data_IF_980250268004
#
_entry.id   IF_980250268004
#
_cell.length_a   1.000
_cell.length_b   1.000
_cell.length_c   1.000
_cell.angle_alpha   90.00
_cell.angle_beta   90.00
_cell.angle_gamma   90.00
#
_symmetry.space_group_name_H-M   'P 1'
#
loop_
_entity.id
_entity.type
_entity.pdbx_description
1 polymer ?
#
# COMPACT_ATOMS: atom_id res chain seq x y z
N UNK A 1 10.60 -4.34 -18.69
CA UNK A 1 9.75 -4.43 -17.27
C UNK A 1 9.93 -5.68 -16.32
N UNK A 2 9.80 -5.24 -15.09
CA UNK A 2 10.92 -6.11 -13.98
C UNK A 2 9.28 -7.00 -13.94
N UNK A 3 10.16 -8.31 -12.80
CA UNK A 3 9.66 -9.51 -12.61
C UNK A 3 8.30 -9.48 -12.05
N UNK A 4 8.33 -8.49 -11.02
CA UNK A 4 7.55 -7.90 -10.51
C UNK A 4 6.14 -7.49 -11.21
N UNK A 5 6.48 -6.48 -11.61
CA UNK A 5 5.32 -6.46 -13.35
C UNK A 5 4.88 -7.00 -13.98
N UNK A 6 5.22 -8.26 -14.61
CA UNK A 6 5.07 -9.60 -15.26
C UNK A 6 3.87 -10.34 -14.25
N UNK A 7 4.95 -10.63 -12.80
CA UNK A 7 3.98 -11.22 -11.84
C UNK A 7 2.67 -10.33 -11.61
N UNK A 8 2.54 -9.35 -10.94
CA UNK A 8 1.34 -8.25 -11.36
C UNK A 8 0.08 -8.61 -12.13
N UNK A 9 0.42 -8.56 -13.69
CA UNK A 9 -0.38 -8.35 -14.43
C UNK A 9 -0.94 -9.79 -14.99
N UNK A 10 -0.13 -11.22 -14.21
CA UNK A 10 -0.36 -12.07 -14.88
C UNK A 10 -1.36 -12.78 -13.44
N UNK A 11 -1.38 -12.24 -12.37
CA UNK A 11 -2.39 -12.31 -10.90
C UNK A 11 -3.23 -11.40 -11.33
N UNK A 12 -3.11 -10.01 -11.96
CA UNK A 12 -4.72 -9.55 -12.14
C UNK A 12 -5.42 -10.44 -13.43
N UNK A 13 -5.06 -10.79 -14.40
CA UNK A 13 -5.48 -11.42 -14.99
C UNK A 13 -6.25 -12.35 -14.65
N UNK A 14 -5.11 -13.59 -13.70
CA UNK A 14 -6.15 -14.60 -13.63
C UNK A 14 -6.93 -14.56 -12.75
N UNK A 15 -7.05 -13.54 -11.56
CA UNK A 15 -8.33 -12.78 -10.42
C UNK A 15 -9.40 -12.46 -11.25
N UNK A 16 -8.66 -11.84 -12.19
CA UNK A 16 -10.47 -11.24 -12.94
C UNK A 16 -10.88 -12.38 -13.66
N UNK A 17 -10.41 -13.19 -14.22
CA UNK A 17 -10.68 -13.98 -14.95
C UNK A 17 -11.47 -15.52 -14.17
N UNK A 18 -11.09 -15.58 -12.89
CA UNK A 18 -11.53 -16.24 -12.27
C UNK A 18 -13.09 -15.42 -11.18
N UNK A 19 -12.90 -14.41 -11.67
CA UNK A 19 -14.16 -13.29 -10.73
C UNK A 19 -15.11 -13.69 -11.76
N UNK A 20 -14.84 -13.26 -13.19
CA UNK A 20 -15.99 -13.58 -14.14
C UNK A 20 -16.25 -14.49 -14.31
N UNK A 21 -15.27 -16.00 -13.97
CA UNK A 21 -15.78 -17.21 -14.00
C UNK A 21 -16.62 -17.31 -13.29
N UNK A 22 -16.61 -17.48 -11.55
CA UNK A 22 -17.53 -17.59 -10.48
C UNK A 22 -18.62 -16.98 -10.85
N UNK A 23 -18.91 -15.53 -11.48
CA UNK A 23 -20.00 -15.20 -11.96
C UNK A 23 -20.94 -15.89 -12.80
N UNK A 24 -20.22 -15.94 -14.55
CA UNK A 24 -20.91 -16.73 -15.20
C UNK A 24 -20.99 -18.34 -15.59
N UNK A 25 -20.44 -18.97 -14.27
CA UNK A 25 -20.89 -20.54 -14.72
C UNK A 25 -21.82 -20.46 -13.93
N UNK A 26 -22.91 -21.62 -14.54
CA UNK A 26 -24.04 -22.05 -14.08
C UNK A 26 -24.32 -22.69 -12.83
N UNK A 27 -22.91 -23.63 -12.32
CA UNK A 27 -22.76 -23.98 -11.00
C UNK A 27 -22.02 -23.27 -9.65
N UNK A 28 -21.22 -22.31 -10.19
CA UNK A 28 -20.82 -21.47 -9.16
C UNK A 28 -22.13 -20.12 -8.56
N UNK A 29 -22.93 -20.00 -9.72
CA UNK A 29 -23.34 -18.72 -9.95
C UNK A 29 -24.46 -19.19 -9.10
N UNK A 30 -25.13 -20.68 -9.26
CA UNK A 30 -26.15 -21.28 -8.27
C UNK A 30 -25.52 -21.25 -6.63
N UNK A 31 -24.64 -21.07 -6.65
CA UNK A 31 -24.25 -21.29 -5.35
C UNK A 31 -24.33 -19.67 -4.60
N UNK A 32 -24.35 -18.55 -5.23
CA UNK A 32 -24.40 -17.48 -4.82
C UNK A 32 -25.90 -17.21 -4.36
N UNK A 33 -26.13 -16.81 -3.10
CA UNK A 33 -27.54 -16.01 -2.54
C UNK A 33 -27.90 -15.17 -3.30
N UNK A 34 -29.31 -15.35 -3.23
CA UNK A 34 -29.62 -13.59 -3.70
C UNK A 34 -30.63 -12.80 -2.84
N UNK A 35 -30.31 -12.10 -2.16
CA UNK A 35 -29.26 -11.05 -2.65
C UNK A 35 -27.55 -11.53 -2.20
N UNK A 36 -27.06 -11.14 -3.02
CA UNK A 36 -25.48 -10.96 -2.49
C UNK A 36 -24.68 -10.20 -1.14
N UNK A 37 -24.58 -11.08 -0.22
CA UNK A 37 -23.88 -9.86 0.75
C UNK A 37 -22.21 -9.73 0.05
N UNK A 38 -22.26 -7.95 0.08
CA UNK A 38 -21.70 -7.00 -0.55
C UNK A 38 -20.82 -6.12 0.50
N UNK A 39 -21.11 -6.06 1.70
CA UNK A 39 -20.96 -5.07 2.82
C UNK A 39 -20.17 -5.96 3.82
N UNK A 40 -19.70 -5.81 4.90
CA UNK A 40 -19.25 -6.40 6.55
C UNK A 40 -18.87 -5.32 7.42
N UNK A 41 -19.69 -5.24 8.37
CA UNK A 41 -19.06 -4.40 9.30
C UNK A 41 -18.34 -4.64 9.70
N UNK A 42 -17.93 -4.18 10.99
CA UNK A 42 -16.48 -4.37 12.17
C UNK A 42 -16.65 -5.70 12.88
N UNK A 43 -17.93 -6.09 13.17
CA UNK A 43 -18.16 -7.52 13.77
C UNK A 43 -18.29 -8.52 12.64
N UNK A 44 -17.84 -8.44 11.56
CA UNK A 44 -18.07 -9.63 10.62
C UNK A 44 -19.37 -10.09 10.47
N UNK A 45 -20.27 -8.91 10.65
CA UNK A 45 -22.02 -9.12 9.93
C UNK A 45 -22.29 -8.75 8.64
N UNK A 46 -22.79 -9.43 8.13
CA UNK A 46 -23.49 -8.10 6.88
C UNK A 46 -24.85 -7.47 6.70
N UNK A 47 -23.97 -6.31 6.66
CA UNK A 47 -24.91 -5.19 6.37
C UNK A 47 -25.46 -4.26 5.25
N UNK A 48 -24.66 -4.81 4.12
CA UNK A 48 -25.21 -4.45 2.54
C UNK A 48 -25.40 -5.98 1.83
N UNK A 49 -26.48 -6.01 1.11
CA UNK A 49 -26.53 -6.83 0.10
C UNK A 49 -26.66 -6.64 -1.30
N UNK A 50 -26.87 -6.90 -2.19
CA UNK A 50 -26.98 -6.59 -3.31
C UNK A 50 -27.82 -7.62 -4.32
N UNK A 51 -28.64 -7.65 -5.29
CA UNK A 51 -29.20 -8.22 -6.00
C UNK A 51 -28.10 -8.90 -7.08
N UNK A 52 -28.50 -9.96 -7.02
CA UNK A 52 -27.56 -11.29 -7.59
C UNK A 52 -26.85 -10.44 -9.08
N UNK A 53 -28.33 -10.17 -9.98
CA UNK A 53 -27.98 -9.53 -11.22
C UNK A 53 -27.45 -8.24 -11.39
N UNK A 54 -26.95 -7.38 -10.26
CA UNK A 54 -26.06 -6.23 -9.80
C UNK A 54 -24.53 -6.61 -9.52
N UNK A 55 -24.60 -7.54 -8.94
CA UNK A 55 -23.33 -7.84 -8.12
C UNK A 55 -21.96 -7.50 -8.85
N UNK A 56 -22.14 -7.99 -10.04
CA UNK A 56 -20.81 -7.92 -10.84
C UNK A 56 -19.89 -6.88 -10.90
N UNK A 57 -20.60 -5.65 -11.42
CA UNK A 57 -19.66 -4.55 -11.04
C UNK A 57 -19.44 -4.36 -9.59
N UNK A 58 -19.23 -4.63 -8.51
CA UNK A 58 -19.12 -4.66 -7.36
C UNK A 58 -17.85 -6.00 -7.16
N UNK A 59 -17.73 -7.06 -7.73
CA UNK A 59 -17.07 -8.02 -7.78
C UNK A 59 -15.70 -7.47 -8.49
N UNK A 60 -15.83 -6.84 -9.62
CA UNK A 60 -14.83 -6.19 -10.42
C UNK A 60 -14.00 -5.23 -9.71
N UNK A 61 -14.35 -4.32 -8.68
CA UNK A 61 -13.86 -3.38 -8.25
C UNK A 61 -12.35 -4.04 -7.59
N UNK A 62 -11.90 -5.14 -6.91
CA UNK A 62 -10.72 -5.54 -7.16
C UNK A 62 -9.79 -5.55 -8.15
N UNK A 63 -10.19 -6.46 -8.93
CA UNK A 63 -9.77 -6.51 -10.38
C UNK A 63 -9.15 -5.26 -11.15
N UNK A 64 -10.10 -4.12 -10.78
CA UNK A 64 -9.63 -2.96 -11.55
C UNK A 64 -8.62 -2.24 -10.63
N UNK A 65 -8.98 -2.32 -9.75
CA UNK A 65 -7.85 -1.33 -9.10
C UNK A 65 -6.53 -2.48 -9.29
N UNK A 66 -6.69 -3.74 -9.66
CA UNK A 66 -4.92 -4.21 -9.96
C UNK A 66 -4.72 -3.80 -10.94
N UNK A 67 -5.84 -3.91 -12.04
CA UNK A 67 -5.30 -3.16 -13.69
C UNK A 67 -4.49 -1.85 -13.67
N UNK A 68 -5.32 -1.08 -12.48
CA UNK A 68 -4.79 0.34 -12.60
C UNK A 68 -3.16 0.52 -11.80
N UNK A 69 -3.38 -0.17 -10.67
CA UNK A 69 -2.10 -0.36 -10.20
C UNK A 69 -1.11 -0.82 -10.97
N UNK A 70 -1.37 -1.89 -12.29
CA UNK A 70 -0.01 -2.59 -13.14
C UNK A 70 0.25 -1.70 -13.92
N UNK A 71 -1.14 -0.32 -14.28
CA UNK A 71 -1.07 0.28 -15.17
C UNK A 71 0.14 1.82 -14.80
N UNK A 72 0.05 2.26 -13.09
CA UNK A 72 0.48 3.01 -12.47
C UNK A 72 2.15 3.00 -12.31
N UNK A 73 2.34 1.18 -12.28
CA UNK A 73 3.74 1.05 -11.67
C UNK A 73 5.09 1.54 -12.58
N UNK A 74 4.58 1.30 -13.85
CA UNK A 74 5.62 1.95 -15.10
C UNK A 74 5.19 3.46 -15.30
N UNK A 75 4.02 3.81 -15.15
CA UNK A 75 3.43 5.54 -14.99
C UNK A 75 4.47 6.43 -14.04
N UNK A 76 4.32 6.28 -12.66
CA UNK A 76 4.57 6.96 -11.81
C UNK A 76 5.93 7.24 -11.91
N UNK A 77 6.98 6.26 -12.31
CA UNK A 77 8.34 6.57 -12.46
C UNK A 77 8.71 7.27 -13.41
N UNK A 78 7.89 7.66 -14.61
CA UNK A 78 8.25 8.29 -15.85
C UNK A 78 8.02 9.74 -15.27
N UNK A 79 6.56 10.08 -14.55
CA UNK A 79 6.25 11.15 -13.91
C UNK A 79 6.98 11.65 -12.71
N UNK A 80 7.58 10.90 -12.18
CA UNK A 80 8.43 11.48 -11.52
C UNK A 80 9.68 13.20 -12.02
N UNK A 81 9.39 13.62 -10.84
CA UNK A 81 10.57 14.82 -11.08
C UNK A 81 12.40 14.43 -10.72
N UNK A 82 13.00 14.37 -11.70
CA UNK A 82 14.88 14.24 -11.65
C UNK A 82 15.31 13.68 -10.11
N UNK A 83 14.62 14.91 -9.53
CA UNK A 83 15.12 14.82 -7.83
C UNK A 83 14.61 13.78 -7.12
N UNK A 84 14.04 13.45 -7.41
CA UNK A 84 12.77 12.55 -6.42
C UNK A 84 12.57 11.31 -7.39
N UNK A 85 13.79 10.70 -8.44
CA UNK A 85 13.93 9.57 -9.44
C UNK A 85 13.68 8.39 -8.36
N UNK A 86 12.81 7.45 -8.84
CA UNK A 86 12.70 5.52 -7.86
C UNK A 86 13.90 5.10 -7.94
N UNK A 87 14.65 5.23 -9.71
CA UNK A 87 15.94 4.34 -9.82
C UNK A 87 16.54 4.09 -9.02
N UNK A 88 16.97 4.92 -8.26
CA UNK A 88 17.96 4.45 -7.22
C UNK A 88 17.73 3.18 -6.28
N UNK A 89 16.24 2.78 -6.16
CA UNK A 89 15.70 2.23 -5.21
C UNK A 89 14.55 0.99 -5.94
N UNK A 90 14.64 1.22 -7.44
CA UNK A 90 13.84 0.89 -8.63
C UNK A 90 13.15 -1.31 -7.77
N UNK A 91 14.03 -1.77 -7.25
CA UNK A 91 13.29 -3.19 -6.98
C UNK A 91 12.97 -2.60 -5.79
N UNK A 92 12.89 -2.33 -4.71
CA UNK A 92 12.01 -1.89 -3.54
C UNK A 92 10.28 -1.27 -4.11
N UNK A 93 10.85 -0.39 -4.55
CA UNK A 93 9.33 0.00 -5.71
C UNK A 93 8.78 -0.83 -6.21
N UNK A 94 9.21 -1.44 -7.03
CA UNK A 94 8.79 -2.65 -8.01
C UNK A 94 8.06 -3.61 -6.86
N UNK A 95 8.56 -4.37 -6.28
CA UNK A 95 8.25 -5.35 -4.87
C UNK A 95 7.04 -4.39 -3.86
N UNK A 96 7.24 -3.28 -3.51
CA UNK A 96 5.89 -2.25 -3.04
C UNK A 96 4.46 -2.41 -3.88
N UNK A 97 4.91 -2.47 -5.16
CA UNK A 97 3.60 -2.04 -6.47
C UNK A 97 3.36 -3.35 -6.16
N UNK A 98 4.31 -4.98 -6.59
CA UNK A 98 3.79 -5.66 -6.44
C UNK A 98 3.06 -6.72 -5.53
N UNK A 99 3.55 -6.34 -4.24
CA UNK A 99 3.28 -6.66 -2.95
C UNK A 99 1.46 -5.78 -2.54
N UNK A 100 1.28 -4.91 -3.06
CA UNK A 100 -0.37 -4.12 -3.20
C UNK A 100 -0.80 -4.93 -4.12
N UNK A 101 -0.63 -5.45 -5.18
CA UNK A 101 -1.51 -6.62 -6.46
C UNK A 101 -1.64 -7.73 -5.27
N UNK A 102 -1.14 -7.76 -5.32
CA UNK A 102 -1.42 -9.32 -3.92
C UNK A 102 -1.63 -8.94 -2.94
N UNK A 103 -1.93 -8.22 -2.20
CA UNK A 103 -2.49 -7.56 -0.90
C UNK A 103 -4.65 -7.66 -1.76
N UNK A 104 -4.53 -6.87 -3.06
CA UNK A 104 -6.18 -6.98 -3.80
C UNK A 104 -6.49 -8.25 -3.80
N UNK A 105 -5.76 -9.14 -4.56
CA UNK A 105 -5.76 -10.13 -4.69
C UNK A 105 -5.91 -11.16 -3.78
N UNK A 106 -5.53 -11.23 -2.84
CA UNK A 106 -5.66 -11.80 -1.34
C UNK A 106 -7.53 -11.17 -1.05
N UNK A 107 -7.30 -10.08 -0.97
CA UNK A 107 -8.94 -9.60 -0.85
C UNK A 107 -9.85 -10.07 -1.70
N UNK A 108 -9.83 -9.81 -2.88
CA UNK A 108 -10.81 -10.10 -3.65
C UNK A 108 -11.22 -11.71 -3.51
N UNK A 109 -9.84 -12.64 -3.50
CA UNK A 109 -10.47 -14.37 -3.10
C UNK A 109 -11.28 -13.75 -1.55
N UNK A 110 -10.70 -13.59 -0.38
CA UNK A 110 -11.89 -13.60 0.66
C UNK A 110 -13.27 -12.75 0.34
N UNK A 111 -13.36 -12.20 -0.59
CA UNK A 111 -14.85 -10.73 -0.46
C UNK A 111 -15.67 -12.54 -1.41
N UNK A 112 -14.61 -13.03 -2.38
CA UNK A 112 -15.64 -14.11 -2.82
C UNK A 112 -15.84 -14.79 -2.12
N UNK A 113 -15.49 -15.60 -1.61
CA UNK A 113 -15.26 -16.52 -0.33
C UNK A 113 -16.92 -16.46 0.80
N UNK A 114 -16.70 -14.85 0.87
CA UNK A 114 -17.45 -14.53 2.15
C UNK A 114 -19.03 -14.27 1.13
N UNK A 115 -19.00 -14.02 -0.11
CA UNK A 115 -20.26 -14.07 -0.44
C UNK A 115 -21.31 -15.49 -1.15
N UNK A 116 -20.39 -16.31 -0.88
CA UNK A 116 -20.90 -17.58 -0.68
C UNK A 116 -21.70 -18.44 0.26
N UNK A 117 -20.61 -17.84 1.84
CA UNK A 117 -20.86 -17.95 3.02
C UNK A 117 -20.98 -16.62 3.87
N UNK A 118 -22.22 -16.51 4.45
CA UNK A 118 -22.41 -15.36 5.34
C UNK A 118 -22.06 -15.55 6.85
N UNK A 119 -20.83 -15.28 6.46
CA UNK A 119 -19.86 -16.64 8.02
C UNK A 119 -19.01 -15.08 8.47
N UNK A 120 -19.17 -14.20 9.59
CA UNK A 120 -18.48 -13.54 10.14
C UNK A 120 -16.82 -14.21 10.31
N UNK A 121 -16.40 -15.24 10.35
CA UNK A 121 -15.32 -16.03 10.43
C UNK A 121 -14.32 -15.29 9.25
N UNK A 122 -14.53 -15.11 8.44
CA UNK A 122 -14.01 -14.57 7.19
C UNK A 122 -12.90 -13.19 7.66
N UNK A 123 -13.71 -12.43 8.06
CA UNK A 123 -13.27 -10.98 8.30
C UNK A 123 -11.60 -11.02 9.15
N UNK A 124 -11.45 -12.27 10.02
CA UNK A 124 -10.36 -12.25 10.76
C UNK A 124 -9.57 -12.52 9.40
N UNK A 125 -9.88 -13.73 8.65
CA UNK A 125 -9.18 -13.90 7.45
C UNK A 125 -8.54 -12.38 6.62
N UNK A 126 -9.62 -11.45 6.37
CA UNK A 126 -9.32 -10.05 5.98
C UNK A 126 -8.50 -9.41 6.54
N UNK A 127 -8.75 -8.98 7.48
CA UNK A 127 -7.58 -8.69 8.98
C UNK A 127 -6.73 -9.01 8.87
N UNK A 128 -5.82 -10.25 9.02
CA UNK A 128 -4.84 -10.97 9.60
C UNK A 128 -4.23 -11.06 8.06
N UNK A 129 -4.73 -10.94 7.13
CA UNK A 129 -3.78 -10.69 5.60
C UNK A 129 -3.75 -9.24 5.42
N UNK A 130 -4.25 -7.99 5.95
CA UNK A 130 -3.51 -6.84 6.24
C UNK A 130 -2.61 -6.52 7.16
N UNK A 131 -2.30 -7.34 8.11
CA UNK A 131 -1.58 -7.29 9.21
C UNK A 131 -0.08 -7.80 8.77
N UNK A 132 -0.53 -9.23 7.84
CA UNK A 132 0.88 -9.77 7.13
C UNK A 132 1.25 -9.05 6.21
N UNK A 133 0.47 -8.06 5.22
CA UNK A 133 0.71 -7.22 4.57
C UNK A 133 1.69 -5.83 4.80
N UNK A 134 1.23 -5.29 6.28
CA UNK A 134 2.18 -4.36 6.75
C UNK A 134 3.55 -4.81 7.37
N UNK A 135 3.88 -6.20 8.30
CA UNK A 135 4.91 -6.98 8.09
C UNK A 135 5.82 -6.69 7.26
N UNK A 136 5.23 -7.25 5.73
CA UNK A 136 6.07 -7.68 4.23
C UNK A 136 6.31 -5.87 3.90
N UNK A 137 5.31 -5.06 4.42
CA UNK A 137 5.52 -3.52 3.81
C UNK A 137 6.78 -3.37 4.63
N UNK A 138 6.81 -3.36 6.03
CA UNK A 138 7.59 -2.82 7.11
C UNK A 138 9.18 -3.38 6.72
N UNK A 139 8.99 -4.39 6.11
CA UNK A 139 10.64 -4.98 6.24
C UNK A 139 11.51 -4.46 5.14
N UNK A 140 10.72 -3.69 3.93
CA UNK A 140 11.20 -2.94 3.27
C UNK A 140 10.93 -1.19 3.08
N UNK A 141 10.62 -0.95 3.85
CA UNK A 141 10.07 0.42 3.84
C UNK A 141 11.38 1.48 4.84
N UNK A 142 12.12 1.14 4.98
CA UNK A 142 13.67 1.64 5.29
C UNK A 142 14.16 1.57 4.33
N UNK A 143 14.40 1.23 2.88
CA UNK A 143 14.80 1.13 2.18
C UNK A 143 14.50 1.90 0.71
N UNK A 144 13.65 2.49 1.33
CA UNK A 144 12.66 3.72 0.15
C UNK A 144 13.66 5.15 0.45
N UNK A 145 14.14 5.05 -0.88
CA UNK A 145 14.95 6.49 -0.90
C UNK A 145 13.77 7.83 -1.10
N UNK A 146 14.38 9.02 -0.81
CA UNK A 146 13.25 10.27 -0.87
C UNK A 146 12.49 9.91 -2.68
N UNK A 147 12.02 9.97 -2.37
CA UNK A 147 11.03 10.13 -3.61
C UNK A 147 9.38 11.08 -3.63
N UNK A 148 8.85 10.64 -4.62
CA UNK A 148 7.22 11.89 -4.54
C UNK A 148 6.12 10.94 -4.61
N UNK A 149 6.34 9.31 -4.88
CA UNK A 149 5.39 8.31 -4.45
C UNK A 149 4.72 7.47 -3.86
N UNK A 150 5.86 7.36 -2.74
CA UNK A 150 6.07 6.31 -1.73
C UNK A 150 6.26 6.44 -0.26
N UNK A 151 5.81 6.07 1.15
CA UNK A 151 6.55 6.50 1.99
C UNK A 151 5.73 7.64 2.94
N UNK A 152 6.30 7.94 4.17
CA UNK A 152 5.63 9.10 5.12
C UNK A 152 6.09 10.40 4.63
N UNK A 153 5.30 11.02 3.89
CA UNK A 153 5.30 12.30 2.87
C UNK A 153 4.97 13.06 3.46
N UNK A 154 5.93 13.88 4.62
CA UNK A 154 5.74 15.24 5.00
C UNK A 154 6.37 15.98 4.56
N UNK A 155 6.20 17.94 4.60
CA UNK A 155 7.07 18.61 4.40
C UNK A 155 8.43 18.24 4.97
N UNK A 156 8.59 17.82 5.91
CA UNK A 156 10.19 17.56 6.76
C UNK A 156 11.03 16.79 5.95
N UNK A 157 10.30 15.45 5.65
CA UNK A 157 10.55 14.41 4.97
C UNK A 157 11.26 14.88 3.50
N UNK A 158 10.72 15.35 2.99
CA UNK A 158 10.49 15.55 1.85
C UNK A 158 11.90 16.85 2.10
N UNK A 159 12.03 17.85 3.05
CA UNK A 159 12.92 18.70 2.74
C UNK A 159 14.27 18.31 3.32
N UNK A 160 14.51 16.98 3.89
CA UNK A 160 15.79 16.47 4.63
C UNK A 160 16.04 15.04 4.16
N UNK A 161 17.20 14.12 3.90
CA UNK A 161 17.04 12.97 3.35
C UNK A 161 17.50 12.28 4.76
N UNK A 162 17.84 13.09 6.04
CA UNK A 162 18.53 12.81 7.44
C UNK A 162 16.78 12.47 7.74
N UNK A 163 16.31 13.62 7.61
CA UNK A 163 14.54 13.13 8.44
C UNK A 163 13.74 12.26 7.67
N UNK A 164 14.54 11.84 6.18
CA UNK A 164 13.45 10.68 5.63
C UNK A 164 13.91 9.26 6.11
N UNK A 165 15.20 9.02 6.00
CA UNK A 165 16.00 8.16 6.66
C UNK A 165 15.60 7.70 7.63
N UNK A 166 15.73 8.61 8.83
CA UNK A 166 15.01 8.00 10.16
C UNK A 166 13.24 8.14 10.24
N UNK A 167 12.85 8.72 9.69
CA UNK A 167 11.52 8.38 9.90
C UNK A 167 11.28 6.64 9.02
N UNK A 168 11.67 6.37 8.02
CA UNK A 168 11.22 5.57 7.38
C UNK A 168 11.79 4.39 8.23
N UNK A 169 12.99 4.55 8.78
CA UNK A 169 13.77 3.20 9.37
C UNK A 169 12.48 3.08 11.27
N UNK A 170 12.05 4.56 11.94
CA UNK A 170 10.74 4.17 12.67
C UNK A 170 9.86 3.46 12.30
N UNK A 171 9.18 3.75 10.92
CA UNK A 171 8.19 3.31 10.49
C UNK A 171 8.23 1.44 10.23
N UNK A 172 9.63 1.33 9.28
CA UNK A 172 9.64 -0.02 9.45
C UNK A 172 9.29 -0.76 10.30
N UNK A 173 10.23 -0.31 11.69
CA UNK A 173 9.82 -1.07 12.70
C UNK A 173 8.83 -1.28 13.59
N UNK A 174 8.21 -0.38 13.56
CA UNK A 174 6.63 -0.16 13.44
C UNK A 174 5.45 -0.92 12.70
N UNK A 175 5.64 -0.71 11.20
CA UNK A 175 5.34 -1.71 10.52
C UNK A 175 5.55 -3.15 11.10
N UNK A 176 6.75 -3.64 11.13
CA UNK A 176 7.19 -4.99 11.06
C UNK A 176 6.31 -5.42 12.97
N UNK A 177 6.49 -4.80 13.43
CA UNK A 177 6.18 -5.02 15.07
C UNK A 177 4.36 -5.26 15.13
N UNK A 178 4.02 -4.37 14.52
CA UNK A 178 2.51 -4.64 14.55
C UNK A 178 1.93 -5.15 13.97
N UNK A 179 2.72 -5.32 12.30
CA UNK A 179 2.17 -6.41 11.40
C UNK A 179 2.10 -7.84 11.70
N UNK A 180 2.73 -7.95 12.35
CA UNK A 180 3.52 -9.12 13.13
C UNK A 180 2.90 -9.62 14.36
N UNK A 181 2.36 -9.12 15.77
CA UNK A 181 1.37 -8.59 16.84
C UNK A 181 0.37 -8.55 16.48
N UNK A 182 -0.04 -8.05 15.18
CA UNK A 182 -1.48 -8.04 14.97
C UNK A 182 -2.25 -8.91 13.96
N UNK A 183 -1.21 -9.47 13.24
CA UNK A 183 -1.65 -10.57 12.69
C UNK A 183 -1.93 -11.81 14.10
N UNK A 184 -1.15 -12.17 14.74
CA UNK A 184 -1.05 -13.18 16.11
C UNK A 184 -2.08 -12.49 16.56
N UNK A 185 -2.56 -11.59 16.90
CA UNK A 185 -3.65 -10.71 17.73
C UNK A 185 -4.52 -10.99 17.13
N UNK A 186 -5.00 -11.47 16.02
CA UNK A 186 -6.61 -12.02 15.58
C UNK A 186 -6.68 -13.02 15.35
N UNK A 187 -5.77 -14.10 15.41
CA UNK A 187 -5.96 -15.86 15.34
C UNK A 187 -6.28 -16.24 17.14
N UNK A 188 -5.35 -15.08 18.00
CA UNK A 188 -5.93 -15.53 19.06
C UNK A 188 -7.51 -14.81 19.67
N UNK A 189 -7.90 -14.20 18.93
CA UNK A 189 -9.60 -13.42 19.00
C UNK A 189 -9.50 -11.82 19.95
N UNK A 190 -7.94 -11.18 19.95
CA UNK A 190 -8.48 -9.62 20.09
C UNK A 190 -9.35 -9.01 19.52
N UNK A 191 -10.03 -8.21 20.16
CA UNK A 191 -11.10 -7.52 19.30
C UNK A 191 -10.11 -6.33 18.66
N UNK A 192 -10.80 -6.84 17.35
CA UNK A 192 -10.35 -5.35 15.77
C UNK A 192 -10.05 -4.84 16.42
N UNK A 193 -10.84 -3.44 17.31
CA UNK A 193 -10.81 -1.76 17.24
C UNK A 193 -9.40 -1.92 17.63
N UNK A 194 -9.15 -2.89 18.77
CA UNK A 194 -7.68 -2.76 19.27
C UNK A 194 -6.30 -3.00 18.44
N UNK A 195 -6.54 -3.94 17.52
CA UNK A 195 -5.83 -4.63 16.04
C UNK A 195 -4.99 -3.27 15.30
N UNK A 196 -6.58 -2.69 14.97
CA UNK A 196 -6.71 -1.40 14.15
C UNK A 196 -6.09 -0.24 14.92
N UNK A 197 -6.31 0.37 16.27
CA UNK A 197 -5.49 1.52 16.54
C UNK A 197 -3.85 1.23 16.80
N UNK A 198 -3.52 -0.10 16.41
CA UNK A 198 -2.14 -0.42 16.24
C UNK A 198 -1.71 -0.10 15.12
N UNK A 199 -2.51 -0.45 14.00
CA UNK A 199 -1.82 0.24 12.53
C UNK A 199 -2.13 1.65 12.71
N UNK A 200 -2.87 2.52 13.47
CA UNK A 200 -3.19 3.98 13.20
C UNK A 200 -1.71 4.69 14.03
N UNK A 201 -1.72 3.83 15.43
CA UNK A 201 -0.48 4.50 15.78
C UNK A 201 0.83 3.91 15.37
N UNK A 202 0.87 3.51 14.42
CA UNK A 202 2.02 2.89 13.88
C UNK A 202 2.43 3.80 12.06
N UNK A 203 1.24 4.46 11.75
CA UNK A 203 0.95 5.11 11.22
C UNK A 203 1.61 6.60 11.63
N UNK A 204 1.03 7.41 12.69
CA UNK A 204 1.03 7.86 13.16
C UNK A 204 2.10 8.57 13.70
N UNK A 205 2.68 7.92 14.70
CA UNK A 205 4.00 7.81 15.48
C UNK A 205 5.38 8.25 14.51
N UNK A 206 5.34 8.19 13.16
CA UNK A 206 6.12 8.67 12.58
C UNK A 206 6.07 9.19 11.88
N UNK A 207 5.14 10.33 11.38
CA UNK A 207 4.59 11.61 10.63
C UNK A 207 4.48 12.44 12.32
N UNK A 208 4.33 12.37 13.24
CA UNK A 208 4.76 13.41 14.58
C UNK A 208 6.32 13.34 14.60
N UNK A 209 7.03 12.22 14.65
CA UNK A 209 8.62 11.54 15.02
C UNK A 209 9.22 13.06 13.96
N UNK A 210 8.75 12.93 12.43
CA UNK A 210 9.48 13.32 11.56
C UNK A 210 9.31 15.06 11.80
N UNK A 211 8.47 15.54 12.27
CA UNK A 211 8.23 17.13 12.57
C UNK A 211 9.49 17.61 13.78
N UNK A 212 9.68 16.77 14.80
CA UNK A 212 10.42 17.09 15.99
C UNK A 212 11.45 16.54 15.77
N UNK A 213 12.07 15.41 15.12
CA UNK A 213 13.10 15.47 14.06
C UNK A 213 14.02 16.56 13.52
N UNK A 214 12.82 16.83 12.68
CA UNK A 214 13.28 18.07 11.88
C UNK A 214 13.63 19.86 12.41
N UNK A 215 12.74 19.95 13.73
CA UNK A 215 12.63 21.01 14.17
C UNK A 215 14.06 20.78 15.25
N UNK A 216 14.24 19.86 15.78
CA UNK A 216 15.65 19.76 16.56
C UNK A 216 16.87 20.02 15.64
N UNK A 217 17.00 19.10 14.64
CA UNK A 217 17.77 19.12 13.50
C UNK A 217 18.23 21.23 12.90
N UNK A 218 17.11 21.34 12.81
CA UNK A 218 17.08 22.94 12.63
C UNK A 218 18.11 23.83 13.74
N UNK A 219 17.21 23.24 15.06
CA UNK A 219 17.98 24.14 15.82
C UNK A 219 19.39 23.81 16.37
N UNK A 220 19.56 22.71 15.78
CA UNK A 220 21.14 22.36 16.16
C UNK A 220 22.03 23.05 15.12
N UNK A 221 21.37 23.29 14.12
CA UNK A 221 22.26 23.88 12.67
C UNK A 221 22.65 22.81 11.96
N UNK A 222 21.94 21.23 11.91
CA UNK A 222 22.66 20.07 11.47
C UNK A 222 21.61 19.87 10.37
N UNK A 223 20.76 20.38 9.70
CA UNK A 223 20.10 20.07 8.42
C UNK A 223 20.95 20.26 7.30
N UNK A 224 20.49 19.54 6.65
CA UNK A 224 21.70 19.02 5.53
C UNK A 224 20.97 19.88 4.74
N UNK A 225 21.71 21.40 4.16
CA UNK A 225 21.06 22.43 3.54
C UNK A 225 21.25 22.37 2.15
N UNK A 226 22.42 21.26 1.44
CA UNK A 226 22.85 20.93 0.79
C UNK A 226 21.73 20.61 -0.69
N UNK A 227 20.44 19.91 0.14
CA UNK A 227 19.23 19.85 -0.68
C UNK A 227 18.30 21.11 -1.28
N UNK A 228 18.53 22.36 0.05
CA UNK A 228 17.62 23.13 -0.60
C UNK A 228 18.03 24.42 -1.60
N UNK A 229 19.30 24.56 -2.13
CA UNK A 229 20.62 25.07 -2.55
C UNK A 229 21.29 24.21 -3.91
N UNK A 230 20.35 23.87 -4.88
CA UNK A 230 21.34 23.19 -5.67
C UNK A 230 20.86 24.76 -6.76
N UNK A 231 21.72 25.98 -6.82
CA UNK A 231 21.51 26.89 -8.08
C UNK A 231 21.48 26.61 -8.94
N UNK A 232 20.54 27.27 -9.82
CA UNK A 232 20.72 26.43 -10.87
C UNK A 232 21.85 27.19 -11.64
N UNK A 233 22.89 26.70 -11.77
CA UNK A 233 24.08 27.14 -12.78
C UNK A 233 23.71 27.39 -13.99
N UNK A 234 22.99 29.04 -13.46
CA UNK A 234 22.76 29.51 -15.15
C UNK A 234 24.50 29.70 -15.57
N UNK A 235 24.41 28.77 -16.69
CA UNK A 235 25.85 29.29 -17.27
C UNK A 235 26.25 30.65 -17.75
N UNK A 236 27.20 30.77 -16.83
CA UNK A 236 27.68 32.14 -17.18
C UNK A 236 29.25 32.09 -17.71
N UNK A 237 29.78 32.01 -18.74
CA UNK A 237 30.64 31.64 -19.52
C UNK A 237 29.91 31.89 -21.13
N UNK A 238 29.94 33.84 -21.07
CA UNK A 238 30.11 34.63 -22.37
C UNK A 238 30.50 35.86 -21.83
N UNK A 239 31.94 35.38 -21.52
CA UNK A 239 32.83 37.26 -21.63
C UNK A 239 34.06 36.51 -22.39
N UNK A 240 34.07 36.96 -23.61
CA UNK A 240 34.90 37.59 -23.94
C UNK A 240 36.97 37.73 -23.44
N UNK A 241 37.40 37.18 -24.70
CA UNK A 241 38.53 37.95 -24.73
C UNK A 241 39.04 37.67 -25.88
N UNK A 242 39.52 38.61 -26.67
CA UNK A 242 40.10 39.01 -27.91
C UNK A 242 40.08 37.75 -29.32
#
# INVERSE_FOLDING_TARGET
MTRWLWVSIILTVLVTAGTVYVYFDPEFNALLPDPVPTHWNIHGQTDKWTPKAEVLPYFLIGPAAMGLLCLLTPLLPWLSPRQFSVEPFRKVYDYVMGLVVVLFAYLQGVILLASFEARGALINWLVGGIFVFFALLGNVLGQIRRNFWMGVRTPWTLASETVWNNTHRLAAWLFVGVGISGAVAVVIGVPLWICFAGIIIAALVPIFYSLWLYKRLEHEGKLDRSDLSAPATVGSDASGQR
#
